data_IF_738280741073
#
_entry.id   IF_738280741073
#
_cell.length_a   1.000
_cell.length_b   1.000
_cell.length_c   1.000
_cell.angle_alpha   90.00
_cell.angle_beta   90.00
_cell.angle_gamma   90.00
#
_symmetry.space_group_name_H-M   'P 1'
#
loop_
_entity.id
_entity.type
_entity.pdbx_description
1 polymer ?
#
# COMPACT_ATOMS: atom_id res chain seq x y z
N UNK A 1 -17.94 9.67 41.33
CA UNK A 1 -18.02 10.17 39.91
C UNK A 1 -16.85 11.11 39.62
N UNK A 2 -15.98 10.52 38.94
CA UNK A 2 -14.62 11.72 39.45
C UNK A 2 -13.89 11.57 38.55
N UNK A 3 -13.62 10.47 37.14
CA UNK A 3 -12.50 10.21 36.86
C UNK A 3 -12.86 10.14 35.14
N UNK A 4 -12.84 10.99 34.53
CA UNK A 4 -13.18 11.45 32.96
C UNK A 4 -11.80 12.01 32.75
N UNK A 5 -11.23 11.32 32.92
CA UNK A 5 -9.71 11.39 31.76
C UNK A 5 -9.53 11.99 30.73
N UNK A 6 -9.96 13.37 30.39
CA UNK A 6 -9.82 13.71 29.00
C UNK A 6 -9.21 13.11 28.19
N UNK A 7 -9.90 12.47 26.77
CA UNK A 7 -9.03 11.90 25.54
C UNK A 7 -9.05 13.22 25.30
N UNK A 8 -7.37 12.94 24.91
CA UNK A 8 -6.56 14.17 23.90
C UNK A 8 -7.46 13.46 22.53
N UNK A 9 -7.76 14.49 21.63
CA UNK A 9 -8.14 14.36 20.59
C UNK A 9 -6.78 13.94 19.59
N UNK A 10 -7.31 13.22 18.95
CA UNK A 10 -5.44 12.34 17.59
C UNK A 10 -5.52 13.96 17.05
N UNK A 11 -4.46 14.41 17.13
CA UNK A 11 -3.51 15.56 16.59
C UNK A 11 -4.23 14.92 14.93
N UNK A 12 -4.48 16.10 14.05
CA UNK A 12 -4.17 15.69 12.62
C UNK A 12 -2.92 15.67 11.96
N UNK A 13 -2.68 15.03 11.34
CA UNK A 13 -1.45 14.11 11.06
C UNK A 13 -2.00 15.02 9.48
N UNK A 14 -0.76 16.20 8.99
CA UNK A 14 -0.46 16.73 8.01
C UNK A 14 0.20 15.86 6.86
N UNK A 15 -0.84 15.05 6.21
CA UNK A 15 0.37 13.76 5.33
C UNK A 15 0.45 14.84 3.82
N UNK A 16 1.68 15.37 4.03
CA UNK A 16 2.57 16.11 2.46
C UNK A 16 2.72 14.60 1.13
N UNK A 17 1.49 15.15 0.14
CA UNK A 17 1.68 14.20 -0.89
C UNK A 17 2.36 15.09 -2.42
N UNK A 18 2.90 14.30 -3.20
CA UNK A 18 3.60 14.95 -4.19
C UNK A 18 2.37 15.07 -5.20
N UNK A 19 2.49 15.67 -6.04
CA UNK A 19 1.55 15.65 -7.02
C UNK A 19 1.29 14.20 -7.54
N UNK A 20 2.87 13.39 -8.06
CA UNK A 20 2.26 12.46 -8.67
C UNK A 20 1.66 11.43 -7.60
N UNK A 21 1.49 11.45 -6.38
CA UNK A 21 1.45 10.38 -4.85
C UNK A 21 -0.04 10.98 -4.95
N UNK A 22 -0.83 12.14 -4.77
CA UNK A 22 -2.32 12.51 -5.02
C UNK A 22 -2.67 12.28 -6.44
N UNK A 23 -2.60 12.03 -7.74
CA UNK A 23 -2.94 11.55 -9.14
C UNK A 23 -2.73 9.75 -9.17
N UNK A 24 -2.09 9.30 -8.48
CA UNK A 24 -1.83 7.94 -8.54
C UNK A 24 -0.76 7.56 -9.13
N UNK A 25 -0.15 6.08 -8.66
CA UNK A 25 1.27 5.95 -9.74
C UNK A 25 0.03 4.75 -11.29
N UNK A 26 0.67 5.31 -12.23
CA UNK A 26 0.65 4.51 -13.46
C UNK A 26 1.55 3.86 -13.94
N UNK A 27 2.75 3.84 -13.34
CA UNK A 27 3.51 3.09 -13.25
C UNK A 27 4.51 3.12 -14.90
N UNK A 28 3.72 4.09 -15.95
CA UNK A 28 4.25 4.39 -17.02
C UNK A 28 5.49 4.65 -17.85
N UNK A 29 6.25 5.02 -16.79
CA UNK A 29 7.99 5.93 -16.73
C UNK A 29 8.84 4.60 -16.42
N UNK A 30 8.17 3.39 -16.15
CA UNK A 30 9.56 2.13 -15.59
C UNK A 30 9.05 0.83 -16.53
N UNK A 31 10.64 0.52 -16.93
CA UNK A 31 10.64 -0.54 -18.09
C UNK A 31 10.12 -2.27 -17.41
N UNK A 32 9.23 -2.80 -17.95
CA UNK A 32 8.99 -3.52 -18.04
C UNK A 32 10.15 -5.24 -17.83
N UNK A 33 9.80 -5.95 -16.77
CA UNK A 33 10.67 -6.94 -15.83
C UNK A 33 12.16 -6.05 -14.75
N UNK A 34 11.58 -5.00 -14.85
CA UNK A 34 12.67 -4.35 -13.52
C UNK A 34 12.23 -5.15 -12.29
N UNK A 35 12.97 -5.19 -11.71
CA UNK A 35 12.74 -5.05 -9.89
C UNK A 35 12.46 -3.44 -9.75
N UNK A 36 11.23 -4.02 -8.69
CA UNK A 36 11.21 -2.41 -8.30
C UNK A 36 11.67 -1.94 -6.68
N UNK A 37 13.02 -0.86 -6.74
CA UNK A 37 13.56 -0.94 -5.16
C UNK A 37 13.25 0.50 -4.69
N UNK A 38 12.50 1.53 -5.41
CA UNK A 38 12.48 2.68 -5.01
C UNK A 38 11.65 3.35 -6.14
N UNK A 39 10.28 4.21 -6.04
CA UNK A 39 9.95 5.39 -6.92
C UNK A 39 9.42 6.35 -6.23
N UNK A 40 9.28 7.68 -6.55
CA UNK A 40 8.81 8.51 -6.12
C UNK A 40 7.73 8.92 -5.03
N UNK A 41 9.60 8.70 -3.97
CA UNK A 41 9.71 8.80 -2.20
C UNK A 41 8.88 7.25 -1.90
N UNK A 42 9.02 6.53 -2.12
CA UNK A 42 8.44 4.79 -1.78
C UNK A 42 9.79 3.72 -2.11
N UNK A 43 10.11 3.29 -1.13
CA UNK A 43 10.69 1.88 -1.12
C UNK A 43 9.77 1.07 -1.45
N UNK A 44 9.93 -0.32 -2.69
CA UNK A 44 9.68 -1.23 -2.74
C UNK A 44 10.47 -2.63 -2.68
N UNK A 45 9.65 -3.78 -1.90
CA UNK A 45 10.23 -4.83 -2.00
C UNK A 45 9.84 -6.00 -2.24
N UNK A 46 10.14 -6.79 -2.89
CA UNK A 46 9.16 -7.86 -3.54
C UNK A 46 8.36 -8.16 -4.75
N UNK A 47 8.64 -6.48 -5.17
CA UNK A 47 7.75 -5.90 -6.69
C UNK A 47 8.61 -6.28 -7.95
N UNK A 48 8.23 -6.50 -8.60
CA UNK A 48 8.71 -6.08 -10.14
C UNK A 48 7.77 -5.31 -11.20
N UNK A 49 7.91 -5.17 -12.30
CA UNK A 49 7.05 -4.29 -13.07
C UNK A 49 6.73 -5.19 -14.34
N UNK A 50 5.38 -4.95 -14.35
CA UNK A 50 4.43 -5.95 -15.38
C UNK A 50 3.60 -5.55 -16.10
N UNK A 51 3.03 -5.89 -17.41
CA UNK A 51 1.78 -5.35 -17.70
C UNK A 51 0.61 -6.44 -17.75
N UNK A 52 0.75 -7.03 -16.72
CA UNK A 52 -0.41 -7.59 -16.87
C UNK A 52 -1.20 -7.64 -15.32
N UNK A 53 -1.79 -6.23 -15.74
CA UNK A 53 -2.84 -5.70 -14.63
C UNK A 53 -4.08 -6.39 -15.01
N UNK A 54 -5.12 -7.65 -14.49
CA UNK A 54 -5.79 -8.24 -14.48
C UNK A 54 -7.65 -7.84 -14.99
N UNK A 55 -7.17 -6.58 -14.44
CA UNK A 55 -8.43 -5.87 -14.19
C UNK A 55 -8.80 -4.63 -15.59
N UNK A 56 -7.94 -4.38 -16.63
CA UNK A 56 -7.88 -3.02 -17.71
C UNK A 56 -7.86 -4.51 -18.79
N UNK A 57 -8.86 -3.56 -20.04
CA UNK A 57 -9.13 -4.83 -20.88
C UNK A 57 -7.52 -4.45 -21.87
N UNK A 58 -6.96 -3.57 -21.90
CA UNK A 58 -5.41 -3.45 -22.19
C UNK A 58 -4.25 -3.91 -22.00
N UNK A 59 -3.46 -4.62 -22.69
CA UNK A 59 -2.56 -5.29 -22.17
C UNK A 59 -1.32 -4.53 -21.90
N UNK A 60 -1.96 -2.98 -22.18
CA UNK A 60 -0.77 -1.96 -22.17
C UNK A 60 -0.21 -1.33 -20.66
N UNK A 61 -1.57 -1.56 -19.74
CA UNK A 61 -1.32 -0.72 -18.65
C UNK A 61 -0.41 -1.80 -17.46
N UNK A 62 0.89 -0.69 -17.21
CA UNK A 62 1.62 -1.29 -16.54
C UNK A 62 1.43 -1.44 -15.00
N UNK A 63 1.81 -2.60 -14.03
CA UNK A 63 1.43 -2.47 -12.81
C UNK A 63 2.66 -3.09 -12.05
N UNK A 64 2.85 -3.34 -10.86
CA UNK A 64 3.95 -3.51 -9.90
C UNK A 64 3.06 -4.62 -9.39
N UNK A 65 3.88 -6.38 -9.97
CA UNK A 65 3.40 -7.50 -9.37
C UNK A 65 4.24 -7.84 -8.21
N UNK A 66 3.93 -8.77 -7.00
CA UNK A 66 4.46 -9.34 -6.29
C UNK A 66 4.08 -11.19 -6.19
N UNK A 67 4.54 -11.76 -5.19
CA UNK A 67 4.43 -13.03 -5.25
C UNK A 67 4.06 -12.93 -3.32
N UNK A 68 2.29 -13.03 -3.19
CA UNK A 68 2.59 -13.46 -2.12
C UNK A 68 2.54 -15.20 -1.66
N UNK A 69 3.24 -15.09 -0.01
CA UNK A 69 3.78 -16.07 0.29
C UNK A 69 3.01 -16.27 2.09
N UNK A 70 3.31 -17.70 2.28
CA UNK A 70 2.86 -17.32 4.14
C UNK A 70 4.03 -16.69 4.67
N UNK A 71 4.90 -16.42 4.21
CA UNK A 71 6.19 -15.75 5.08
C UNK A 71 6.23 -14.34 4.63
N UNK A 72 5.53 -13.95 6.21
CA UNK A 72 5.65 -12.14 6.37
C UNK A 72 7.15 -11.77 6.08
N UNK A 73 7.93 -12.01 5.91
CA UNK A 73 9.90 -11.70 5.60
C UNK A 73 9.92 -11.64 4.17
N UNK A 74 9.38 -12.72 3.49
CA UNK A 74 9.17 -13.05 1.94
C UNK A 74 8.09 -12.24 1.01
N UNK A 75 7.13 -11.66 1.68
CA UNK A 75 5.99 -11.24 1.41
C UNK A 75 6.42 -9.61 1.03
N UNK A 76 5.33 -8.99 -0.52
CA UNK A 76 5.77 -7.73 -0.62
C UNK A 76 5.60 -6.39 0.23
N UNK A 77 6.19 -5.77 0.50
CA UNK A 77 6.47 -4.62 1.36
C UNK A 77 6.66 -3.11 0.34
N UNK A 78 5.98 -2.10 0.93
CA UNK A 78 5.90 -1.04 0.23
C UNK A 78 6.52 0.27 1.32
N UNK A 79 7.21 0.80 1.78
CA UNK A 79 7.79 1.71 2.86
C UNK A 79 8.06 2.89 2.09
N UNK A 80 7.84 4.21 3.62
CA UNK A 80 8.51 5.19 3.00
C UNK A 80 9.82 5.40 2.85
N UNK A 81 10.63 5.48 1.70
CA UNK A 81 12.01 6.15 1.77
C UNK A 81 12.30 6.92 2.70
N UNK A 82 11.92 7.95 3.43
CA UNK A 82 12.10 8.70 4.66
C UNK A 82 11.29 8.29 6.20
N UNK A 83 12.06 8.01 6.70
CA UNK A 83 11.71 7.68 8.06
C UNK A 83 11.02 8.75 8.75
N UNK A 84 11.43 10.11 8.13
CA UNK A 84 10.67 11.42 8.94
C UNK A 84 9.03 12.00 7.81
N UNK A 85 9.04 10.75 7.30
CA UNK A 85 7.58 11.15 6.25
C UNK A 85 7.03 10.11 6.71
N UNK A 86 6.04 10.64 7.68
CA UNK A 86 4.50 9.70 7.84
C UNK A 86 3.80 9.82 6.36
N UNK A 87 3.86 8.66 5.79
CA UNK A 87 2.59 8.31 4.86
C UNK A 87 1.48 6.80 5.00
N UNK A 88 0.29 7.28 4.61
CA UNK A 88 -0.74 6.41 4.62
C UNK A 88 -0.81 6.25 2.76
N UNK A 89 -1.02 5.15 2.55
CA UNK A 89 -2.00 4.79 1.20
C UNK A 89 -3.59 4.93 1.72
N UNK A 90 -3.85 5.40 0.99
CA UNK A 90 -5.56 5.89 1.47
C UNK A 90 -6.37 4.43 0.61
N UNK A 91 -5.85 4.82 -0.80
CA UNK A 91 -6.37 3.65 -1.46
C UNK A 91 -5.37 3.13 -2.44
N UNK A 92 -5.86 1.74 -2.69
CA UNK A 92 -4.85 1.25 -3.47
C UNK A 92 -5.94 -0.30 -4.58
N UNK A 93 -5.69 -0.41 -5.98
CA UNK A 93 -6.24 -1.18 -6.59
C UNK A 93 -5.13 -2.56 -6.58
N UNK A 94 -5.49 -3.97 -5.79
CA UNK A 94 -5.48 -5.04 -5.58
C UNK A 94 -5.94 -6.16 -6.93
N UNK A 95 -5.25 -6.61 -7.66
CA UNK A 95 -5.76 -7.99 -8.12
C UNK A 95 -5.01 -9.26 -7.42
N UNK A 96 -5.60 -10.46 -7.72
CA UNK A 96 -4.71 -11.35 -7.81
C UNK A 96 -5.04 -13.11 -8.90
N UNK A 97 -4.06 -13.73 -8.51
CA UNK A 97 -4.20 -14.68 -9.55
C UNK A 97 -5.61 -16.04 -9.71
N UNK A 98 -6.14 -15.24 -7.94
CA UNK A 98 -7.31 -16.71 -8.07
C UNK A 98 -8.18 -15.50 -7.07
N UNK A 99 -9.49 -15.67 -6.24
CA UNK A 99 -10.26 -15.25 -5.01
C UNK A 99 -9.63 -15.32 -3.94
N UNK A 100 -9.40 -14.46 -3.32
CA UNK A 100 -8.58 -15.17 -1.89
C UNK A 100 -8.87 -13.46 -1.12
N UNK A 101 -8.74 -14.03 0.53
CA UNK A 101 -8.47 -12.96 1.09
C UNK A 101 -6.88 -12.77 1.58
N UNK A 102 -6.57 -11.29 1.47
CA UNK A 102 -5.49 -10.50 1.61
C UNK A 102 -5.47 -9.86 2.92
N UNK A 103 -4.33 -10.27 3.27
CA UNK A 103 -4.49 -9.72 5.11
C UNK A 103 -3.17 -8.30 4.34
N UNK A 104 -3.34 -7.04 4.49
CA UNK A 104 -2.86 -6.02 5.03
C UNK A 104 -2.14 -5.62 6.02
N UNK A 105 -0.86 -5.71 5.82
CA UNK A 105 0.11 -4.85 7.46
C UNK A 105 0.29 -4.42 7.53
N UNK A 106 -0.13 -2.72 8.45
CA UNK A 106 0.42 -1.71 8.12
C UNK A 106 1.07 -1.45 9.82
N UNK A 107 2.38 -0.89 9.39
CA UNK A 107 3.13 -0.53 10.53
C UNK A 107 3.04 0.60 11.29
N UNK A 108 2.68 0.91 12.68
CA UNK A 108 2.30 1.90 12.77
C UNK A 108 3.33 2.74 13.75
N UNK A 109 3.26 4.26 13.41
CA UNK A 109 4.82 5.02 14.50
C UNK A 109 4.74 4.54 15.69
N UNK A 110 3.87 4.02 16.53
CA UNK A 110 4.07 3.62 17.92
C UNK A 110 4.99 2.20 18.38
N UNK A 111 5.10 1.54 16.89
CA UNK A 111 5.69 0.32 17.34
C UNK A 111 4.71 -0.65 16.98
N UNK A 112 3.45 -0.61 17.06
CA UNK A 112 2.15 -1.63 16.67
C UNK A 112 1.48 -1.80 15.55
N UNK A 113 0.91 -2.94 14.76
CA UNK A 113 0.05 -3.45 13.83
C UNK A 113 -0.72 -3.24 13.81
N UNK A 114 -1.25 -2.52 12.57
CA UNK A 114 -2.55 -2.40 12.51
C UNK A 114 -3.02 -3.30 11.32
N UNK A 115 -3.87 -4.08 11.05
CA UNK A 115 -3.89 -5.39 9.98
C UNK A 115 -5.82 -4.83 9.53
N UNK A 116 -5.65 -4.96 8.31
CA UNK A 116 -6.83 -4.60 7.48
C UNK A 116 -7.01 -6.45 6.60
N UNK A 117 -8.30 -6.52 6.07
CA UNK A 117 -8.48 -7.94 5.66
C UNK A 117 -9.22 -7.44 4.05
N UNK A 118 -8.69 -7.69 2.95
CA UNK A 118 -9.63 -7.54 1.57
C UNK A 118 -9.61 -8.61 1.30
N UNK A 119 -11.15 -8.58 0.97
CA UNK A 119 -11.54 -9.94 -0.19
C UNK A 119 -11.04 -9.33 -1.83
N UNK A 120 -10.11 -10.04 -2.37
CA UNK A 120 -9.80 -9.77 -3.32
C UNK A 120 -10.23 -10.79 -4.59
N UNK A 121 -10.51 -10.71 -6.10
CA UNK A 121 -11.01 -10.98 -6.85
C UNK A 121 -9.72 -11.05 -8.00
N UNK A 122 -10.10 -12.49 -9.11
CA UNK A 122 -9.15 -11.50 -10.03
C UNK A 122 -9.18 -10.81 -11.10
N UNK A 123 -10.59 -9.94 -10.82
CA UNK A 123 -10.82 -8.84 -11.75
C UNK A 123 -10.58 -7.58 -11.34
N UNK A 124 -9.75 -7.81 -10.25
CA UNK A 124 -9.20 -6.78 -9.35
C UNK A 124 -10.57 -6.22 -7.85
N UNK A 125 -10.27 -5.47 -7.23
CA UNK A 125 -11.09 -4.89 -6.05
C UNK A 125 -9.49 -3.52 -5.72
N UNK A 126 -10.95 -2.13 -5.28
CA UNK A 126 -9.94 -1.07 -5.04
C UNK A 126 -10.32 -1.67 -3.38
N UNK A 127 -9.35 -1.21 -2.67
CA UNK A 127 -8.77 -1.89 -1.34
C UNK A 127 -8.83 -0.04 -0.42
N UNK A 128 -9.90 0.46 0.24
CA UNK A 128 -9.73 1.74 0.65
C UNK A 128 -9.29 1.34 2.13
N UNK A 129 -8.37 2.49 2.86
CA UNK A 129 -7.49 2.29 4.34
C UNK A 129 -8.31 3.00 5.05
N UNK A 130 -9.28 2.86 5.65
CA UNK A 130 -10.53 3.41 6.56
C UNK A 130 -10.27 3.37 7.90
N UNK A 131 -9.41 2.47 8.23
CA UNK A 131 -9.48 2.23 9.50
C UNK A 131 -7.58 2.26 10.00
N UNK A 132 -6.65 2.30 9.59
CA UNK A 132 -5.32 2.47 9.60
C UNK A 132 -4.22 3.84 9.00
N UNK A 133 -5.05 4.79 9.32
CA UNK A 133 -4.40 5.99 9.20
C UNK A 133 -3.33 6.31 9.82
N UNK A 134 -2.05 7.00 9.59
CA UNK A 134 -0.73 7.61 10.27
C UNK A 134 0.28 6.42 10.18
N UNK A 135 -0.28 5.16 9.54
CA UNK A 135 0.31 4.04 9.10
C UNK A 135 2.10 4.51 8.63
N UNK A 136 3.31 4.32 8.67
CA UNK A 136 4.57 4.57 8.51
C UNK A 136 5.26 3.21 7.40
N UNK A 137 4.35 2.09 7.45
CA UNK A 137 4.67 1.06 6.24
C UNK A 137 3.55 -0.04 6.05
#
# INVERSE_FOLDING_TARGET
WGTDESFTSPDNTETTCSAKQQAGFDWSDLAVGSLLSSYDGFEFSGFSVSNNFSTASDDQVKSIVGKLTKDSSASPKISSASKDQDFSINDFQLATSRDADIRIVYSMADGTTCNSLASVSVSGTDVTNDQCGGATS
#
